data_IF_383335864748
#
_entry.id   IF_383335864748
#
_cell.length_a   1.000
_cell.length_b   1.000
_cell.length_c   1.000
_cell.angle_alpha   90.00
_cell.angle_beta   90.00
_cell.angle_gamma   90.00
#
_symmetry.space_group_name_H-M   'P 1'
#
loop_
_entity.id
_entity.type
_entity.pdbx_description
1 polymer ?
#
# COMPACT_ATOMS: atom_id res chain seq x y z
N UNK A 1 30.46 -27.80 13.85
CA UNK A 1 29.81 -28.05 13.03
C UNK A 1 28.10 -27.90 12.91
N UNK A 2 27.70 -27.33 14.27
CA UNK A 2 26.22 -27.36 14.30
C UNK A 2 25.92 -25.75 13.98
N UNK A 3 26.13 -24.31 13.80
CA UNK A 3 25.80 -23.36 13.71
C UNK A 3 25.64 -23.08 12.66
N UNK A 4 26.06 -23.53 11.31
CA UNK A 4 25.97 -23.70 10.09
C UNK A 4 24.33 -23.72 9.69
N UNK A 5 24.22 -24.82 10.34
CA UNK A 5 22.15 -25.05 9.88
C UNK A 5 21.39 -24.36 10.55
N UNK A 6 21.86 -23.60 11.62
CA UNK A 6 20.69 -22.73 12.32
C UNK A 6 20.24 -21.37 11.55
N UNK A 7 21.41 -20.66 10.91
CA UNK A 7 21.27 -19.39 9.93
C UNK A 7 20.37 -20.26 8.95
N UNK A 8 20.59 -21.09 8.12
CA UNK A 8 19.91 -21.19 7.05
C UNK A 8 18.58 -21.84 7.44
N UNK A 9 18.17 -22.38 8.55
CA UNK A 9 16.25 -22.49 8.93
C UNK A 9 15.74 -21.55 9.01
N UNK A 10 17.13 -20.75 9.98
CA UNK A 10 15.96 -19.03 10.21
C UNK A 10 15.61 -18.52 8.82
N UNK A 11 16.49 -18.18 8.22
CA UNK A 11 16.36 -17.93 6.76
C UNK A 11 15.35 -18.30 5.50
N UNK A 12 15.36 -19.31 6.05
CA UNK A 12 13.98 -20.15 5.48
C UNK A 12 12.72 -19.91 6.02
N UNK A 13 12.86 -19.67 7.27
CA UNK A 13 11.65 -19.29 8.03
C UNK A 13 10.91 -17.95 7.97
N UNK A 14 12.07 -17.07 7.78
CA UNK A 14 11.70 -15.48 7.32
C UNK A 14 11.37 -15.48 5.80
N UNK A 15 11.80 -16.54 4.74
CA UNK A 15 11.20 -16.66 3.36
C UNK A 15 9.58 -16.69 3.59
N UNK A 16 8.97 -17.86 4.20
CA UNK A 16 7.84 -18.42 4.79
C UNK A 16 7.40 -17.08 5.03
N UNK A 17 7.73 -16.97 6.24
CA UNK A 17 6.86 -15.83 6.97
C UNK A 17 6.33 -14.81 5.56
N UNK A 18 7.64 -14.25 5.38
CA UNK A 18 7.86 -13.12 3.78
C UNK A 18 6.67 -13.18 2.89
N UNK A 19 6.93 -14.60 2.30
CA UNK A 19 5.80 -14.78 1.22
C UNK A 19 4.30 -14.58 1.48
N UNK A 20 3.73 -15.36 2.80
CA UNK A 20 2.56 -14.86 3.33
C UNK A 20 1.83 -14.06 3.25
N UNK A 21 3.12 -12.98 4.12
CA UNK A 21 2.79 -11.80 3.82
C UNK A 21 2.48 -10.90 2.85
N UNK A 22 3.14 -10.84 1.64
CA UNK A 22 3.37 -10.49 0.48
C UNK A 22 1.99 -11.02 0.14
N UNK A 23 0.95 -11.88 0.12
CA UNK A 23 0.12 -13.36 -0.84
C UNK A 23 -0.81 -12.36 0.16
N UNK A 24 -1.06 -12.02 1.54
CA UNK A 24 -1.71 -11.30 2.30
C UNK A 24 -1.80 -10.31 1.61
N UNK A 25 -1.29 -9.19 1.26
CA UNK A 25 -1.04 -7.73 1.10
C UNK A 25 -1.72 -7.76 -0.47
N UNK A 26 -1.25 -8.69 -1.19
CA UNK A 26 -2.19 -8.80 -2.87
C UNK A 26 -3.36 -9.19 -2.80
N UNK A 27 -4.01 -9.79 -1.77
CA UNK A 27 -5.40 -10.37 -1.91
C UNK A 27 -6.67 -9.23 -1.26
N UNK A 28 -5.84 -8.78 -0.41
CA UNK A 28 -6.60 -7.18 -0.34
C UNK A 28 -6.21 -6.08 -1.15
N UNK A 29 -5.28 -5.94 -1.73
CA UNK A 29 -5.08 -5.05 -2.56
C UNK A 29 -5.79 -5.00 -3.69
N UNK A 30 -6.15 -6.34 -4.34
CA UNK A 30 -6.82 -6.76 -5.73
C UNK A 30 -8.34 -6.44 -5.14
N UNK A 31 -8.56 -6.98 -4.03
CA UNK A 31 -10.08 -6.43 -3.71
C UNK A 31 -10.45 -4.81 -3.44
N UNK A 32 -9.31 -4.22 -2.76
CA UNK A 32 -9.56 -2.96 -2.37
C UNK A 32 -9.37 -1.83 -3.90
N UNK A 33 -8.84 -2.36 -4.85
CA UNK A 33 -8.56 -1.74 -5.91
C UNK A 33 -9.36 -1.16 -6.60
N UNK A 34 -10.11 -2.02 -6.47
CA UNK A 34 -11.80 -1.49 -7.86
C UNK A 34 -12.47 -0.09 -6.51
N UNK A 35 -11.90 0.30 -5.23
CA UNK A 35 -12.71 1.46 -4.38
C UNK A 35 -11.59 2.53 -4.58
N UNK A 36 -10.24 2.34 -5.24
CA UNK A 36 -9.05 3.09 -5.06
C UNK A 36 -9.77 4.83 -5.08
N UNK A 37 -10.60 5.17 -6.18
CA UNK A 37 -11.20 6.66 -6.24
C UNK A 37 -11.72 6.61 -4.84
N UNK A 38 -12.47 6.28 -3.98
CA UNK A 38 -13.03 5.97 -3.31
C UNK A 38 -12.34 6.37 -1.89
N UNK A 39 -11.67 5.75 -1.51
CA UNK A 39 -10.05 6.12 -0.78
C UNK A 39 -9.49 7.04 -1.23
N UNK A 40 -9.28 7.37 -2.41
CA UNK A 40 -8.43 8.55 -2.54
C UNK A 40 -9.12 9.77 -2.00
N UNK A 41 -10.63 9.93 -2.70
CA UNK A 41 -11.42 11.37 -2.52
C UNK A 41 -11.63 11.30 -1.09
N UNK A 42 -11.40 10.05 -0.14
CA UNK A 42 -11.86 10.64 1.67
C UNK A 42 -10.52 10.58 2.05
N UNK A 43 -9.42 10.49 1.78
CA UNK A 43 -8.13 10.48 2.35
C UNK A 43 -7.90 12.37 1.38
N UNK A 44 -8.27 12.78 0.27
CA UNK A 44 -7.86 13.81 -0.47
C UNK A 44 -8.43 15.33 0.19
N UNK A 45 -10.12 14.68 0.76
CA UNK A 45 -10.71 15.68 1.25
C UNK A 45 -10.45 16.68 2.19
N UNK A 46 -9.54 16.10 3.89
CA UNK A 46 -8.75 17.58 3.96
C UNK A 46 -8.05 18.14 3.55
N UNK A 47 -7.26 17.72 2.57
CA UNK A 47 -6.48 18.46 1.99
C UNK A 47 -6.81 19.57 0.72
N UNK A 48 -8.17 19.47 0.09
CA UNK A 48 -8.79 20.28 -0.66
C UNK A 48 -9.04 21.19 0.31
N UNK A 49 -9.91 20.85 1.56
CA UNK A 49 -10.47 21.89 2.69
C UNK A 49 -9.00 22.79 3.18
N UNK A 50 -8.05 22.41 2.95
CA UNK A 50 -7.03 23.40 3.80
C UNK A 50 -6.32 24.44 2.64
N UNK A 51 -7.16 23.97 1.50
CA UNK A 51 -6.16 24.72 0.12
C UNK A 51 -6.95 26.56 0.47
N UNK A 52 -6.61 27.07 -0.24
CA UNK A 52 -6.06 28.71 -0.12
C UNK A 52 -7.38 29.07 -0.84
N UNK A 53 -8.42 29.91 -0.49
CA UNK A 53 -9.20 29.89 -1.50
C UNK A 53 -9.10 30.35 -2.90
N UNK A 54 -9.98 29.66 -3.95
CA UNK A 54 -9.49 29.64 -5.32
C UNK A 54 -8.03 28.76 -5.81
N UNK A 55 -7.74 27.96 -4.59
CA UNK A 55 -6.78 27.19 -5.47
C UNK A 55 -7.49 25.42 -5.34
N UNK A 56 -6.91 25.12 -6.92
CA UNK A 56 -7.68 23.72 -7.10
C UNK A 56 -6.35 22.81 -7.10
N UNK A 57 -6.43 21.45 -6.70
CA UNK A 57 -5.65 20.32 -6.43
C UNK A 57 -4.96 20.08 -8.03
N UNK A 58 -3.81 20.04 -8.55
CA UNK A 58 -3.34 20.08 -9.69
C UNK A 58 -2.45 18.89 -9.43
N UNK A 59 -3.05 17.62 -10.82
CA UNK A 59 -1.94 16.65 -10.97
C UNK A 59 -1.14 16.99 -11.82
N UNK A 60 0.16 17.05 -11.06
CA UNK A 60 0.99 17.84 -11.71
C UNK A 60 2.57 16.86 -12.91
N UNK A 61 1.89 15.58 -12.65
CA UNK A 61 1.96 14.58 -13.50
C UNK A 61 1.21 14.28 -14.04
N UNK A 62 1.23 13.73 -15.65
CA UNK A 62 0.58 13.10 -16.69
C UNK A 62 -0.04 11.87 -16.17
N UNK A 63 0.92 11.28 -15.06
CA UNK A 63 0.73 9.70 -14.70
C UNK A 63 -0.26 9.85 -13.33
N UNK A 64 -0.37 10.93 -12.43
CA UNK A 64 -0.50 11.27 -11.09
C UNK A 64 -2.14 10.64 -11.01
N UNK A 65 -3.02 10.98 -12.06
CA UNK A 65 -4.87 10.84 -11.48
C UNK A 65 -4.64 9.12 -11.21
N UNK A 66 -4.03 7.98 -12.19
CA UNK A 66 -4.03 7.30 -11.81
C UNK A 66 -2.79 6.61 -10.73
N UNK A 67 -1.68 6.70 -10.92
CA UNK A 67 -0.50 6.08 -9.84
C UNK A 67 -1.30 6.56 -8.67
N UNK A 68 -1.79 7.43 -8.17
CA UNK A 68 -1.98 8.27 -6.43
C UNK A 68 -3.07 7.47 -6.04
N UNK A 69 -4.26 7.05 -6.46
CA UNK A 69 -5.16 6.46 -6.14
C UNK A 69 -4.63 4.79 -5.62
N UNK A 70 -4.10 4.26 -6.82
CA UNK A 70 -3.41 3.04 -6.86
C UNK A 70 -2.29 2.85 -5.68
N UNK A 71 -1.35 3.80 -5.51
CA UNK A 71 0.00 4.14 -4.24
C UNK A 71 -1.21 3.66 -3.03
N UNK A 72 -1.95 4.51 -2.85
CA UNK A 72 -2.47 4.59 -1.78
C UNK A 72 -3.02 3.50 -0.98
N UNK A 73 -3.61 2.89 -2.23
CA UNK A 73 -4.66 2.32 -2.02
C UNK A 73 -3.86 0.61 -1.69
N UNK A 74 -2.33 0.35 -2.34
CA UNK A 74 -1.61 -0.34 -2.09
C UNK A 74 -1.05 -0.15 -0.26
N UNK A 75 -0.60 0.93 -0.06
CA UNK A 75 -0.26 1.78 1.27
C UNK A 75 -1.42 1.10 2.48
N UNK A 76 -2.70 1.23 2.38
CA UNK A 76 -4.02 1.10 3.11
C UNK A 76 -4.11 -0.61 3.00
N UNK A 77 -3.81 -1.68 1.70
CA UNK A 77 -3.68 -2.93 1.65
C UNK A 77 -2.63 -3.49 2.92
N UNK A 78 -1.40 -2.71 2.81
CA UNK A 78 -0.25 -2.98 3.79
C UNK A 78 -0.94 -3.06 5.23
N UNK A 79 -1.49 -1.60 5.52
CA UNK A 79 -1.78 -1.48 6.81
C UNK A 79 -3.05 -2.72 7.23
N UNK A 80 -3.80 -2.66 6.60
CA UNK A 80 -4.56 -4.37 6.80
C UNK A 80 -4.11 -5.20 6.90
N UNK A 81 -3.22 -5.35 6.03
CA UNK A 81 -2.52 -7.06 6.28
C UNK A 81 -1.57 -7.45 7.48
N UNK A 82 -1.29 -5.92 8.31
CA UNK A 82 -0.41 -6.14 9.68
C UNK A 82 -2.12 -6.50 11.00
N UNK A 83 -1.59 -7.71 11.20
CA UNK A 83 -2.11 -8.18 12.21
C UNK A 83 -2.03 -7.29 13.36
#
# INVERSE_FOLDING_TARGET
MSEKLSILSHLNELKAVLLKAITSVLLLFLTLVYFAGDIYEFVSAPLIETLPNGASMIATQVVSPFFTPLKLTLYVSVFLAVP
#
